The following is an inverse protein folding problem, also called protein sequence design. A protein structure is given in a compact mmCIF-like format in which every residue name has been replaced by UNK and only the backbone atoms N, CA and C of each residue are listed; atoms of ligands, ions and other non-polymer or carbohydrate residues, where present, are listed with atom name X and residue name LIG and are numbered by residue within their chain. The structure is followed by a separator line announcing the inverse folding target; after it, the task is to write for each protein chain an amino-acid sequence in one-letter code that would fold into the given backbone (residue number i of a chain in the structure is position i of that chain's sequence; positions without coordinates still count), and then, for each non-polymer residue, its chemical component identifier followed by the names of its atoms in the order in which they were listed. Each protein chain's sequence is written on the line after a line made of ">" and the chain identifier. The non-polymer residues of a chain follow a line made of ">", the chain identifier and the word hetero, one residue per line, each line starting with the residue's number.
data_IF_461877805831
#
_entry.id   IF_461877805831
#
_cell.length_a   1.000
_cell.length_b   1.000
_cell.length_c   1.000
_cell.angle_alpha   90.00
_cell.angle_beta   90.00
_cell.angle_gamma   90.00
#
_symmetry.space_group_name_H-M   'P 1'
#
loop_
_entity.id
_entity.type
_entity.pdbx_description
1 polymer ?
2 water ?
#
# COMPACT_ATOMS: atom_id res chain seq x y z
N UNK A 1 -11.54 -16.31 -21.20
CA UNK A 1 -11.27 -17.37 -20.24
C UNK A 1 -9.77 -17.52 -20.00
N UNK A 2 -9.39 -17.76 -18.75
CA UNK A 2 -8.01 -17.96 -18.36
C UNK A 2 -7.62 -19.44 -18.43
N UNK A 3 -6.37 -19.70 -18.81
CA UNK A 3 -5.89 -21.08 -18.83
C UNK A 3 -5.54 -21.51 -17.41
N UNK A 4 -5.29 -22.79 -17.19
CA UNK A 4 -4.98 -23.21 -15.81
C UNK A 4 -3.74 -22.50 -15.30
N UNK A 5 -2.72 -22.32 -16.14
CA UNK A 5 -1.53 -21.60 -15.69
C UNK A 5 -1.83 -20.15 -15.33
N UNK A 6 -2.68 -19.50 -16.11
CA UNK A 6 -3.08 -18.13 -15.79
C UNK A 6 -3.84 -18.09 -14.47
N UNK A 7 -4.64 -19.12 -14.19
CA UNK A 7 -5.36 -19.16 -12.93
C UNK A 7 -4.42 -19.39 -11.76
N UNK A 8 -3.38 -20.17 -11.98
CA UNK A 8 -2.37 -20.39 -10.94
C UNK A 8 -1.55 -19.14 -10.69
N UNK A 9 -1.25 -18.38 -11.74
CA UNK A 9 -0.55 -17.11 -11.54
C UNK A 9 -1.35 -16.21 -10.60
N UNK A 10 -2.66 -16.14 -10.88
CA UNK A 10 -3.53 -15.29 -10.09
C UNK A 10 -3.58 -15.77 -8.64
N UNK A 11 -3.75 -17.08 -8.49
CA UNK A 11 -3.80 -17.68 -7.17
C UNK A 11 -2.54 -17.35 -6.37
N UNK A 12 -1.39 -17.56 -7.00
CA UNK A 12 -0.13 -17.29 -6.31
C UNK A 12 -0.01 -15.80 -5.99
N UNK A 13 -0.48 -14.97 -6.91
CA UNK A 13 -0.44 -13.53 -6.66
C UNK A 13 -1.32 -13.18 -5.46
N UNK A 14 -2.55 -13.70 -5.46
CA UNK A 14 -3.47 -13.41 -4.35
C UNK A 14 -2.88 -13.86 -3.02
N UNK A 15 -2.17 -14.99 -3.02
CA UNK A 15 -1.59 -15.46 -1.76
C UNK A 15 -0.54 -14.48 -1.26
N UNK A 16 0.24 -13.92 -2.17
CA UNK A 16 1.25 -12.97 -1.72
C UNK A 16 0.59 -11.69 -1.22
N UNK A 17 -0.48 -11.24 -1.88
CA UNK A 17 -1.24 -10.06 -1.47
C UNK A 17 -1.77 -10.20 -0.04
N UNK A 18 -2.41 -11.34 0.21
CA UNK A 18 -2.90 -11.64 1.55
C UNK A 18 -1.76 -11.67 2.57
N UNK A 19 -0.61 -12.21 2.21
CA UNK A 19 0.52 -12.27 3.13
C UNK A 19 1.15 -10.90 3.40
N UNK A 20 1.23 -10.00 2.44
CA UNK A 20 2.10 -8.83 2.53
C UNK A 20 1.34 -7.52 2.59
N UNK A 21 0.06 -7.49 2.27
CA UNK A 21 -0.65 -6.21 2.17
C UNK A 21 -0.61 -5.39 3.44
N UNK A 22 -0.77 -6.01 4.62
CA UNK A 22 -0.80 -5.14 5.80
C UNK A 22 0.56 -4.56 6.13
N UNK A 23 1.60 -5.39 6.06
CA UNK A 23 2.92 -4.93 6.46
C UNK A 23 3.45 -3.87 5.51
N UNK A 24 3.04 -3.99 4.24
CA UNK A 24 3.46 -3.01 3.26
C UNK A 24 2.55 -1.79 3.20
N UNK A 25 1.45 -1.80 3.94
CA UNK A 25 0.56 -0.64 3.94
C UNK A 25 -0.25 -0.48 2.66
N UNK A 26 -0.62 -1.58 2.02
CA UNK A 26 -1.35 -1.57 0.77
C UNK A 26 -2.85 -1.64 0.96
N UNK A 27 -3.57 -0.99 0.06
CA UNK A 27 -5.01 -1.03 -0.03
C UNK A 27 -5.36 -1.21 -1.51
N UNK A 28 -6.55 -1.75 -1.74
CA UNK A 28 -6.98 -1.80 -3.15
C UNK A 28 -6.92 -0.44 -3.81
N UNK A 29 -7.24 0.61 -3.04
CA UNK A 29 -7.30 1.94 -3.64
C UNK A 29 -5.89 2.44 -3.98
N UNK A 30 -4.94 2.20 -3.06
CA UNK A 30 -3.60 2.73 -3.33
C UNK A 30 -2.94 1.95 -4.46
N UNK A 31 -3.18 0.65 -4.54
CA UNK A 31 -2.70 -0.14 -5.66
C UNK A 31 -3.35 0.27 -6.97
N UNK A 32 -4.67 0.43 -6.89
CA UNK A 32 -5.36 0.84 -8.13
C UNK A 32 -4.78 2.15 -8.66
N UNK A 33 -4.52 3.09 -7.76
CA UNK A 33 -3.97 4.37 -8.18
C UNK A 33 -2.60 4.18 -8.81
N UNK A 34 -1.76 3.32 -8.23
CA UNK A 34 -0.43 3.17 -8.82
C UNK A 34 -0.52 2.53 -10.21
N UNK A 35 -1.49 1.66 -10.37
CA UNK A 35 -1.69 0.88 -11.59
C UNK A 35 -2.53 1.56 -12.65
N UNK A 36 -2.96 2.79 -12.37
CA UNK A 36 -3.74 3.54 -13.33
C UNK A 36 -5.06 2.88 -13.69
N UNK A 37 -5.66 2.14 -12.76
CA UNK A 37 -6.88 1.38 -13.01
C UNK A 37 -7.81 1.52 -11.80
N UNK A 38 -8.99 0.94 -11.87
CA UNK A 38 -9.96 0.95 -10.80
C UNK A 38 -9.78 -0.22 -9.85
N UNK A 39 -10.42 -0.13 -8.67
CA UNK A 39 -10.24 -1.15 -7.67
C UNK A 39 -10.80 -2.48 -8.16
N UNK A 40 -11.88 -2.48 -8.93
CA UNK A 40 -12.39 -3.78 -9.36
C UNK A 40 -11.48 -4.49 -10.34
N UNK A 41 -10.75 -3.72 -11.15
CA UNK A 41 -9.78 -4.27 -12.09
C UNK A 41 -8.61 -4.89 -11.36
N UNK A 42 -8.20 -4.27 -10.26
CA UNK A 42 -7.15 -4.87 -9.44
C UNK A 42 -7.62 -6.20 -8.87
N UNK A 43 -8.81 -6.20 -8.28
CA UNK A 43 -9.38 -7.43 -7.74
C UNK A 43 -9.50 -8.51 -8.82
N UNK A 44 -9.87 -8.10 -10.01
CA UNK A 44 -10.04 -9.05 -11.12
C UNK A 44 -8.71 -9.75 -11.40
N UNK A 45 -7.59 -9.06 -11.25
CA UNK A 45 -6.31 -9.73 -11.49
C UNK A 45 -6.01 -10.72 -10.36
N UNK A 46 -6.23 -10.31 -9.11
CA UNK A 46 -6.00 -11.22 -8.00
C UNK A 46 -6.91 -12.45 -8.05
N UNK A 47 -8.15 -12.24 -8.48
CA UNK A 47 -9.16 -13.29 -8.42
C UNK A 47 -9.21 -14.16 -9.67
N UNK A 48 -8.30 -13.96 -10.60
CA UNK A 48 -8.19 -14.81 -11.78
C UNK A 48 -9.35 -14.58 -12.73
N UNK A 49 -9.88 -13.35 -12.74
CA UNK A 49 -10.94 -13.04 -13.72
C UNK A 49 -10.39 -12.46 -15.01
N UNK A 50 -9.40 -11.58 -14.89
CA UNK A 50 -8.63 -11.09 -16.03
C UNK A 50 -7.17 -11.54 -15.87
N UNK A 51 -6.51 -11.85 -16.97
CA UNK A 51 -5.15 -12.36 -16.95
C UNK A 51 -4.13 -11.24 -16.79
N UNK A 52 -3.00 -11.62 -16.20
CA UNK A 52 -1.87 -10.72 -16.06
C UNK A 52 -1.17 -10.50 -17.39
N UNK A 53 -0.45 -9.39 -17.47
CA UNK A 53 0.44 -9.11 -18.59
C UNK A 53 1.79 -8.70 -18.00
N UNK A 54 2.73 -8.37 -18.88
CA UNK A 54 4.09 -8.07 -18.41
C UNK A 54 4.15 -6.77 -17.62
N UNK A 55 3.48 -5.72 -18.09
CA UNK A 55 3.46 -4.47 -17.35
C UNK A 55 2.84 -4.61 -15.97
N UNK A 56 1.64 -5.19 -15.88
CA UNK A 56 0.97 -5.28 -14.58
C UNK A 56 1.71 -6.22 -13.66
N UNK A 57 2.26 -7.30 -14.23
CA UNK A 57 3.00 -8.22 -13.34
C UNK A 57 4.24 -7.57 -12.78
N UNK A 58 4.99 -6.82 -13.61
CA UNK A 58 6.17 -6.14 -13.11
C UNK A 58 5.85 -5.10 -12.04
N UNK A 59 4.78 -4.34 -12.26
CA UNK A 59 4.41 -3.30 -11.29
C UNK A 59 3.90 -3.92 -10.01
N UNK A 60 3.11 -4.99 -10.10
CA UNK A 60 2.64 -5.62 -8.85
C UNK A 60 3.79 -6.25 -8.10
N UNK A 61 4.77 -6.79 -8.84
CA UNK A 61 5.91 -7.36 -8.13
C UNK A 61 6.68 -6.28 -7.38
N UNK A 62 6.82 -5.09 -7.98
CA UNK A 62 7.48 -3.96 -7.32
C UNK A 62 6.68 -3.52 -6.09
N UNK A 63 5.36 -3.50 -6.22
CA UNK A 63 4.49 -3.06 -5.14
C UNK A 63 4.52 -4.03 -3.98
N UNK A 64 4.56 -5.32 -4.30
CA UNK A 64 4.58 -6.34 -3.27
C UNK A 64 5.98 -6.72 -2.84
N UNK A 65 7.00 -6.16 -3.46
CA UNK A 65 8.39 -6.40 -3.10
C UNK A 65 8.71 -7.88 -3.22
N UNK A 66 8.31 -8.43 -4.35
CA UNK A 66 8.62 -9.82 -4.67
C UNK A 66 9.18 -9.87 -6.10
N UNK A 67 9.81 -10.97 -6.48
CA UNK A 67 10.16 -11.16 -7.88
C UNK A 67 8.93 -11.64 -8.63
N UNK A 68 8.83 -11.31 -9.91
CA UNK A 68 7.64 -11.73 -10.68
C UNK A 68 7.45 -13.24 -10.64
N UNK A 69 8.58 -13.96 -10.71
CA UNK A 69 8.46 -15.41 -10.81
C UNK A 69 7.80 -16.01 -9.58
N UNK A 70 7.72 -15.28 -8.46
CA UNK A 70 7.07 -15.86 -7.28
C UNK A 70 5.58 -16.04 -7.58
N UNK A 71 5.01 -15.30 -8.55
CA UNK A 71 3.62 -15.62 -8.90
C UNK A 71 3.46 -16.02 -10.36
N UNK A 72 4.25 -15.49 -11.29
CA UNK A 72 4.15 -15.92 -12.70
C UNK A 72 5.52 -16.26 -13.28
N UNK A 73 5.96 -17.51 -13.18
CA UNK A 73 7.20 -17.92 -13.83
C UNK A 73 7.17 -17.65 -15.33
N UNK A 74 6.03 -17.86 -15.98
CA UNK A 74 5.97 -17.65 -17.42
C UNK A 74 6.13 -16.18 -17.77
N UNK A 75 5.43 -15.29 -17.05
CA UNK A 75 5.60 -13.88 -17.43
C UNK A 75 6.98 -13.38 -17.03
N UNK A 76 7.57 -13.91 -15.96
CA UNK A 76 8.93 -13.49 -15.62
C UNK A 76 9.88 -13.74 -16.79
N UNK A 77 9.69 -14.87 -17.48
CA UNK A 77 10.54 -15.14 -18.63
C UNK A 77 10.32 -14.11 -19.75
N UNK A 78 9.10 -13.62 -19.89
CA UNK A 78 8.73 -12.70 -20.97
C UNK A 78 9.39 -11.34 -20.76
N UNK A 79 9.56 -10.99 -19.50
CA UNK A 79 10.19 -9.75 -19.08
C UNK A 79 11.69 -9.85 -19.28
N UNK A 80 12.21 -11.06 -19.10
CA UNK A 80 13.61 -11.37 -19.36
C UNK A 80 13.86 -11.56 -20.86
N UNK B 1 14.78 14.15 19.41
CA UNK B 1 14.59 15.10 18.32
C UNK B 1 14.49 14.38 16.98
N UNK B 2 13.52 14.84 16.20
CA UNK B 2 13.31 14.38 14.85
C UNK B 2 14.35 15.01 13.92
N UNK B 3 14.75 14.21 12.93
CA UNK B 3 15.58 14.68 11.84
C UNK B 3 14.72 15.58 10.96
N UNK B 4 15.33 16.36 10.07
CA UNK B 4 14.62 17.17 9.10
C UNK B 4 13.69 16.31 8.27
N UNK B 5 14.19 15.14 7.83
CA UNK B 5 13.37 14.29 6.98
C UNK B 5 12.19 13.71 7.75
N UNK B 6 12.38 13.41 9.04
CA UNK B 6 11.21 12.94 9.80
C UNK B 6 10.19 14.06 9.96
N UNK B 7 10.63 15.30 10.13
CA UNK B 7 9.67 16.42 10.18
C UNK B 7 8.98 16.63 8.84
N UNK B 8 9.66 16.44 7.71
CA UNK B 8 9.06 16.54 6.40
C UNK B 8 8.04 15.40 6.19
N UNK B 9 8.35 14.20 6.66
CA UNK B 9 7.39 13.11 6.59
C UNK B 9 6.10 13.46 7.31
N UNK B 10 6.26 13.97 8.53
CA UNK B 10 5.08 14.32 9.32
C UNK B 10 4.30 15.43 8.64
N UNK B 11 4.98 16.43 8.07
CA UNK B 11 4.23 17.48 7.39
C UNK B 11 3.42 16.95 6.21
N UNK B 12 4.01 16.03 5.45
CA UNK B 12 3.30 15.43 4.33
C UNK B 12 2.12 14.61 4.82
N UNK B 13 2.35 13.93 5.94
CA UNK B 13 1.28 13.08 6.49
C UNK B 13 0.11 13.92 6.95
N UNK B 14 0.42 14.98 7.70
CA UNK B 14 -0.65 15.85 8.19
C UNK B 14 -1.43 16.47 7.05
N UNK B 15 -0.74 16.80 5.97
CA UNK B 15 -1.42 17.42 4.83
C UNK B 15 -2.35 16.44 4.14
N UNK B 16 -1.93 15.18 4.06
CA UNK B 16 -2.85 14.18 3.49
C UNK B 16 -4.06 13.98 4.38
N UNK B 17 -3.80 13.83 5.67
CA UNK B 17 -4.92 13.76 6.63
C UNK B 17 -5.90 14.91 6.47
N UNK B 18 -5.38 16.14 6.40
CA UNK B 18 -6.29 17.29 6.36
C UNK B 18 -7.04 17.31 5.04
N UNK B 19 -6.40 16.88 3.96
CA UNK B 19 -7.04 16.84 2.65
C UNK B 19 -8.13 15.76 2.56
N UNK B 20 -7.92 14.60 3.17
CA UNK B 20 -8.74 13.43 2.96
C UNK B 20 -9.68 13.08 4.11
N UNK B 21 -9.51 13.64 5.31
CA UNK B 21 -10.32 13.19 6.44
C UNK B 21 -11.81 13.37 6.18
N UNK B 22 -12.26 14.46 5.55
CA UNK B 22 -13.70 14.59 5.32
C UNK B 22 -14.24 13.53 4.37
N UNK B 23 -13.57 13.30 3.23
CA UNK B 23 -14.09 12.31 2.30
C UNK B 23 -14.06 10.90 2.87
N UNK B 24 -13.13 10.65 3.79
CA UNK B 24 -13.00 9.35 4.42
C UNK B 24 -13.93 9.21 5.61
N UNK B 25 -14.56 10.32 5.99
CA UNK B 25 -15.48 10.31 7.11
C UNK B 25 -14.78 10.06 8.43
N UNK B 26 -13.54 10.55 8.52
CA UNK B 26 -12.72 10.28 9.70
C UNK B 26 -12.57 11.51 10.59
N UNK B 27 -12.38 11.30 11.89
CA UNK B 27 -12.11 12.37 12.84
C UNK B 27 -10.83 12.10 13.63
N UNK B 28 -10.42 13.13 14.37
CA UNK B 28 -9.27 13.05 15.27
C UNK B 28 -9.42 11.87 16.22
N UNK B 29 -10.64 11.68 16.71
CA UNK B 29 -11.03 10.55 17.53
C UNK B 29 -11.08 9.24 16.75
N UNK B 30 -11.76 9.24 15.60
CA UNK B 30 -11.99 7.96 14.96
C UNK B 30 -10.74 7.44 14.26
N UNK B 31 -9.78 8.30 13.90
CA UNK B 31 -8.61 7.61 13.30
C UNK B 31 -7.72 6.99 14.35
N UNK B 32 -7.70 7.59 15.54
CA UNK B 32 -6.95 6.93 16.61
C UNK B 32 -7.63 5.61 16.94
N UNK B 33 -8.96 5.60 17.03
CA UNK B 33 -9.68 4.36 17.33
C UNK B 33 -9.38 3.30 16.27
N UNK B 34 -9.30 3.72 15.01
CA UNK B 34 -9.02 2.78 13.92
C UNK B 34 -7.61 2.22 14.07
N UNK B 35 -6.71 3.04 14.60
CA UNK B 35 -5.35 2.56 14.79
C UNK B 35 -5.13 1.86 16.13
N UNK B 36 -6.14 1.79 16.96
CA UNK B 36 -6.07 1.18 18.29
C UNK B 36 -5.08 1.88 19.18
N UNK B 37 -5.03 3.21 19.02
CA UNK B 37 -4.10 4.00 19.82
C UNK B 37 -4.78 5.24 20.39
N UNK B 38 -4.10 5.91 21.33
CA UNK B 38 -4.67 7.12 21.90
C UNK B 38 -4.71 8.30 20.95
N UNK B 39 -5.65 9.20 21.19
CA UNK B 39 -5.81 10.37 20.35
C UNK B 39 -4.55 11.22 20.29
N UNK B 40 -3.87 11.46 21.41
CA UNK B 40 -2.68 12.31 21.32
C UNK B 40 -1.48 11.55 20.73
N UNK B 41 -1.48 10.22 20.86
CA UNK B 41 -0.42 9.44 20.23
C UNK B 41 -0.46 9.61 18.71
N UNK B 42 -1.64 9.62 18.11
CA UNK B 42 -1.74 9.77 16.65
C UNK B 42 -1.45 11.22 16.25
N UNK B 43 -2.00 12.15 17.02
CA UNK B 43 -1.71 13.56 16.77
C UNK B 43 -0.20 13.81 16.84
N UNK B 44 0.47 13.07 17.70
CA UNK B 44 1.92 13.20 17.85
C UNK B 44 2.63 12.87 16.55
N UNK B 45 2.10 11.90 15.81
CA UNK B 45 2.72 11.53 14.53
C UNK B 45 2.45 12.60 13.48
N UNK B 46 1.21 13.07 13.44
CA UNK B 46 0.85 14.08 12.43
C UNK B 46 1.60 15.38 12.68
N UNK B 47 1.79 15.70 13.97
CA UNK B 47 2.33 17.03 14.26
C UNK B 47 3.83 17.05 14.43
N UNK B 48 4.50 15.92 14.20
CA UNK B 48 5.94 15.92 14.21
C UNK B 48 6.55 15.90 15.60
N UNK B 49 5.80 15.38 16.57
CA UNK B 49 6.31 15.23 17.93
C UNK B 49 6.99 13.88 18.17
N UNK B 50 6.44 12.84 17.56
CA UNK B 50 7.03 11.53 17.56
C UNK B 50 7.24 11.15 16.10
N UNK B 51 8.33 10.49 15.78
CA UNK B 51 8.54 10.03 14.42
C UNK B 51 7.72 8.79 14.08
N UNK B 52 7.43 8.64 12.79
CA UNK B 52 6.78 7.45 12.28
C UNK B 52 7.70 6.24 12.38
N UNK B 53 7.11 5.05 12.44
CA UNK B 53 7.85 3.82 12.24
C UNK B 53 7.14 3.01 11.15
N UNK B 54 7.64 1.82 10.83
CA UNK B 54 7.03 1.05 9.74
C UNK B 54 5.66 0.50 10.11
N UNK B 55 5.47 0.13 11.37
CA UNK B 55 4.16 -0.30 11.82
C UNK B 55 3.11 0.79 11.58
N UNK B 56 3.32 1.98 12.12
CA UNK B 56 2.41 3.09 12.08
C UNK B 56 2.23 3.69 10.70
N UNK B 57 3.34 3.75 9.96
CA UNK B 57 3.24 4.32 8.61
C UNK B 57 2.33 3.42 7.78
N UNK B 58 2.53 2.11 7.89
CA UNK B 58 1.71 1.19 7.09
C UNK B 58 0.23 1.28 7.44
N UNK B 59 -0.05 1.35 8.74
CA UNK B 59 -1.45 1.34 9.17
C UNK B 59 -2.10 2.64 8.72
N UNK B 60 -1.36 3.75 8.84
CA UNK B 60 -1.96 5.00 8.38
C UNK B 60 -2.16 5.06 6.88
N UNK B 61 -1.25 4.46 6.13
CA UNK B 61 -1.41 4.46 4.67
C UNK B 61 -2.69 3.70 4.33
N UNK B 62 -2.90 2.56 4.99
CA UNK B 62 -4.11 1.79 4.69
C UNK B 62 -5.37 2.56 5.10
N UNK B 63 -5.38 3.18 6.27
CA UNK B 63 -6.55 3.93 6.72
C UNK B 63 -6.84 5.12 5.83
N UNK B 64 -5.79 5.85 5.44
CA UNK B 64 -5.93 7.01 4.57
C UNK B 64 -6.03 6.66 3.09
N UNK B 65 -5.83 5.41 2.73
CA UNK B 65 -5.96 4.92 1.35
C UNK B 65 -4.99 5.62 0.42
N UNK B 66 -3.73 5.69 0.86
CA UNK B 66 -2.65 6.25 0.06
C UNK B 66 -1.44 5.32 0.10
N UNK B 67 -0.48 5.54 -0.79
CA UNK B 67 0.79 4.82 -0.70
C UNK B 67 1.65 5.44 0.39
N UNK B 68 2.40 4.62 1.11
CA UNK B 68 3.32 5.13 2.12
C UNK B 68 4.24 6.20 1.55
N UNK B 69 4.73 5.98 0.32
CA UNK B 69 5.69 6.94 -0.24
C UNK B 69 5.10 8.33 -0.36
N UNK B 70 3.77 8.47 -0.35
CA UNK B 70 3.21 9.81 -0.48
C UNK B 70 3.49 10.65 0.76
N UNK B 71 3.74 10.03 1.91
CA UNK B 71 4.19 10.90 3.01
C UNK B 71 5.61 10.56 3.45
N UNK B 72 6.09 9.34 3.28
CA UNK B 72 7.44 8.97 3.67
C UNK B 72 8.15 8.06 2.67
N UNK B 73 8.77 8.66 1.65
CA UNK B 73 9.54 7.88 0.68
C UNK B 73 10.58 7.00 1.36
N UNK B 74 11.15 7.45 2.48
CA UNK B 74 12.22 6.61 3.07
C UNK B 74 11.65 5.37 3.74
N UNK B 75 10.60 5.52 4.55
CA UNK B 75 9.98 4.33 5.13
C UNK B 75 9.52 3.43 3.99
N UNK B 76 8.99 4.02 2.91
CA UNK B 76 8.47 3.22 1.79
C UNK B 76 9.58 2.43 1.11
N UNK B 77 10.79 2.96 0.99
CA UNK B 77 11.85 2.15 0.40
C UNK B 77 12.30 0.96 1.23
N UNK B 78 12.35 1.17 2.53
CA UNK B 78 12.85 0.26 3.55
C UNK B 78 11.79 -0.75 3.98
N UNK B 79 10.54 -0.33 3.82
CA UNK B 79 9.51 -1.34 4.14
C UNK B 79 9.65 -2.35 3.00
N UNK B 80 9.92 -1.78 1.83
CA UNK B 80 10.32 -2.50 0.63
C UNK B 80 11.60 -3.29 0.92
#
# INVERSE_FOLDING_TARGET
>A
SLTQEQLEDARRLKAIWEKKKNELGLSYESVADKMGMGQSAVAALFNGINALNAYNAALLAKILKVSVEEFSPSIAREIR
>B
SLTQEQLEDARRLKAIWEKKKNELGLSYESVADKMGMGQSAVAALFNGINALNAYNAALLAKILKVSVEEFSPSIAREIR
#
